data_IF_400684134952
#
_entry.id   IF_400684134952
#
_cell.length_a   1.000
_cell.length_b   1.000
_cell.length_c   1.000
_cell.angle_alpha   90.00
_cell.angle_beta   90.00
_cell.angle_gamma   90.00
#
_symmetry.space_group_name_H-M   'P 1'
#
loop_
_entity.id
_entity.type
_entity.pdbx_description
1 polymer ?
#
# COMPACT_ATOMS: atom_id res chain seq x y z
N UNK A 1 -13.26 2.51 -22.38
CA UNK A 1 -11.92 1.55 -22.28
C UNK A 1 -10.97 2.26 -21.46
N UNK A 2 -10.47 1.99 -20.16
CA UNK A 2 -9.38 3.34 -19.44
C UNK A 2 -8.17 2.40 -19.47
N UNK A 3 -7.30 3.03 -20.39
CA UNK A 3 -6.29 2.81 -20.45
C UNK A 3 -4.94 2.47 -19.01
N UNK A 4 -4.67 1.18 -19.31
CA UNK A 4 -3.81 0.84 -18.36
C UNK A 4 -2.42 1.15 -18.82
N UNK A 5 -1.71 2.23 -18.18
CA UNK A 5 -0.49 2.56 -17.94
C UNK A 5 -0.17 1.39 -17.78
N UNK A 6 0.89 1.05 -18.53
CA UNK A 6 1.89 0.10 -19.04
C UNK A 6 3.01 0.40 -18.59
N UNK A 7 3.18 0.99 -17.05
CA UNK A 7 4.65 1.31 -16.46
C UNK A 7 5.25 -0.65 -16.51
N UNK A 8 6.21 -0.24 -17.36
CA UNK A 8 6.88 -1.90 -17.64
C UNK A 8 7.91 -1.69 -16.21
N UNK A 9 7.38 -2.99 -15.64
CA UNK A 9 8.05 -3.24 -14.24
C UNK A 9 7.35 -3.43 -12.96
N UNK A 10 5.92 -2.75 -13.07
CA UNK A 10 5.21 -2.96 -11.96
C UNK A 10 4.65 -4.47 -11.21
N UNK A 11 5.31 -5.75 -12.32
CA UNK A 11 4.97 -6.83 -12.20
C UNK A 11 5.93 -7.62 -11.75
N UNK A 12 7.31 -6.93 -12.09
CA UNK A 12 8.65 -7.54 -11.48
C UNK A 12 8.79 -7.32 -10.40
N UNK A 13 9.26 -8.16 -9.75
CA UNK A 13 9.80 -8.34 -8.34
C UNK A 13 10.80 -7.63 -8.07
N UNK A 14 12.27 -7.35 -8.92
CA UNK A 14 13.08 -7.05 -8.74
C UNK A 14 12.67 -5.15 -8.92
N UNK A 15 11.70 -4.91 -9.71
CA UNK A 15 11.17 -3.39 -9.76
C UNK A 15 10.59 -3.08 -8.05
N UNK A 16 9.47 -4.17 -7.60
CA UNK A 16 9.41 -4.29 -6.16
C UNK A 16 10.21 -3.45 -5.40
N UNK A 17 11.87 -4.90 -5.04
CA UNK A 17 12.94 -4.99 -4.12
C UNK A 17 13.28 -2.96 -4.49
N UNK A 18 13.47 -3.12 -5.48
CA UNK A 18 14.94 -1.67 -5.64
C UNK A 18 13.80 -0.31 -5.56
N UNK A 19 12.72 -0.31 -6.00
CA UNK A 19 12.37 0.76 -6.28
C UNK A 19 10.91 1.54 -5.40
N UNK A 20 10.55 0.13 -4.35
CA UNK A 20 9.53 0.49 -3.11
C UNK A 20 10.31 0.08 -1.96
N UNK A 21 10.75 -1.16 -2.29
CA UNK A 21 11.50 -1.50 -0.37
C UNK A 21 12.38 -0.98 -0.08
N UNK A 22 13.78 -0.71 -0.98
CA UNK A 22 14.77 -0.86 -0.70
C UNK A 22 15.33 1.25 -1.73
N UNK A 23 13.42 1.73 -2.04
CA UNK A 23 14.02 2.93 -1.93
C UNK A 23 14.48 3.82 -1.18
N UNK A 24 15.83 4.57 -1.11
CA UNK A 24 16.93 5.36 -0.64
C UNK A 24 16.49 6.62 -0.10
N UNK A 25 15.35 7.10 -0.71
CA UNK A 25 14.38 8.43 0.15
C UNK A 25 13.74 8.08 1.02
N UNK A 26 12.73 6.87 0.88
CA UNK A 26 12.22 6.50 1.97
C UNK A 26 13.03 6.09 3.18
N UNK A 27 13.98 4.96 2.83
CA UNK A 27 14.52 4.61 4.09
C UNK A 27 15.54 5.82 4.77
N UNK A 28 15.87 7.13 4.07
CA UNK A 28 16.56 7.84 4.61
C UNK A 28 15.88 8.97 5.40
N UNK A 29 14.25 9.22 4.87
CA UNK A 29 13.49 10.18 5.13
C UNK A 29 12.75 9.33 6.65
N UNK A 30 12.46 8.21 6.55
CA UNK A 30 12.41 7.47 7.68
C UNK A 30 13.49 6.29 7.87
N UNK A 31 14.02 6.75 9.04
CA UNK A 31 15.21 5.47 9.45
C UNK A 31 14.17 5.02 10.51
N UNK A 32 13.48 4.64 10.93
CA UNK A 32 12.27 3.83 11.67
C UNK A 32 12.50 2.23 10.96
N UNK A 33 11.81 2.77 9.43
CA UNK A 33 11.74 1.66 8.20
C UNK A 33 13.19 0.57 8.82
N UNK A 34 14.41 1.02 8.92
CA UNK A 34 15.46 0.16 8.92
C UNK A 34 15.82 -0.39 10.35
N UNK A 35 14.72 -0.56 11.30
CA UNK A 35 14.52 -0.91 12.32
C UNK A 35 14.02 -2.61 12.45
N UNK A 36 14.29 -3.49 13.25
CA UNK A 36 13.92 -4.41 13.66
C UNK A 36 12.12 -4.21 13.72
N UNK A 37 11.47 -4.89 13.27
CA UNK A 37 9.71 -5.17 14.32
C UNK A 37 8.68 -4.00 13.51
N UNK A 38 9.37 -4.09 11.69
CA UNK A 38 8.60 -3.68 11.00
C UNK A 38 7.33 -5.11 10.27
N UNK A 39 6.16 -4.74 10.75
CA UNK A 39 5.08 -5.78 10.12
C UNK A 39 4.51 -4.71 9.05
N UNK A 40 4.54 -5.31 7.85
CA UNK A 40 3.99 -4.43 6.41
C UNK A 40 3.07 -5.85 6.28
N UNK A 41 1.90 -4.64 5.59
CA UNK A 41 0.73 -5.61 5.02
C UNK A 41 0.77 -5.25 3.88
N UNK A 42 0.68 -6.15 3.09
CA UNK A 42 0.50 -5.99 1.61
C UNK A 42 -0.18 -7.68 0.90
N UNK A 43 -0.83 -7.07 -0.26
CA UNK A 43 -1.26 -8.20 -1.11
C UNK A 43 -0.41 -9.13 -1.36
N UNK A 44 -0.90 -10.43 -1.96
CA UNK A 44 -0.41 -11.40 -2.69
C UNK A 44 0.34 -12.00 -3.89
N UNK A 45 0.41 -10.11 -4.82
CA UNK A 45 0.55 -9.84 -6.18
C UNK A 45 1.82 -11.25 -6.25
N UNK A 46 2.11 -11.34 -7.23
CA UNK A 46 3.76 -12.42 -7.91
C UNK A 46 4.86 -11.46 -7.15
N UNK A 47 5.11 -9.80 -7.50
CA UNK A 47 6.11 -9.53 -7.16
C UNK A 47 6.55 -9.34 -5.61
N UNK A 48 5.37 -9.28 -4.90
CA UNK A 48 4.95 -9.26 -2.91
C UNK A 48 5.60 -10.32 -2.40
N UNK A 49 4.88 -11.94 -3.34
CA UNK A 49 5.56 -12.87 -3.00
C UNK A 49 6.69 -13.73 -3.92
N UNK A 50 7.11 -13.04 -4.31
CA UNK A 50 8.38 -13.81 -5.17
C UNK A 50 9.83 -14.13 -3.70
N UNK A 51 9.71 -14.90 -3.99
CA UNK A 51 11.77 -15.15 -3.33
C UNK A 51 12.52 -14.18 -2.51
N UNK A 52 13.00 -13.40 -3.57
CA UNK A 52 13.56 -11.86 -4.01
C UNK A 52 13.08 -11.17 -2.47
N UNK A 53 11.99 -10.92 -2.79
CA UNK A 53 11.18 -9.84 -2.02
C UNK A 53 11.06 -9.93 -0.81
N UNK A 54 10.62 -11.60 -0.50
CA UNK A 54 10.95 -12.04 0.83
C UNK A 54 12.04 -12.51 1.52
N UNK A 55 13.34 -12.82 1.01
CA UNK A 55 14.59 -12.63 1.01
C UNK A 55 14.77 -11.46 1.88
N UNK A 56 14.70 -10.42 1.19
CA UNK A 56 15.12 -8.76 1.80
C UNK A 56 14.24 -8.31 2.67
N UNK A 57 12.92 -8.61 2.96
CA UNK A 57 12.49 -8.54 4.32
C UNK A 57 12.78 -9.28 5.34
N UNK A 58 13.22 -10.60 5.04
CA UNK A 58 13.49 -11.46 6.12
C UNK A 58 15.43 -10.58 6.51
N UNK A 59 15.84 -10.36 5.98
CA UNK A 59 17.45 -9.85 5.79
C UNK A 59 17.34 -8.42 7.19
N UNK A 60 16.37 -7.72 7.20
CA UNK A 60 15.88 -6.42 7.77
C UNK A 60 15.08 -6.88 8.89
N UNK A 61 14.68 -7.64 8.77
CA UNK A 61 13.57 -8.60 10.27
C UNK A 61 12.27 -7.78 10.24
N UNK A 62 11.88 -7.79 9.14
CA UNK A 62 10.24 -7.35 8.91
C UNK A 62 9.76 -8.70 8.92
N UNK A 63 8.41 -8.52 9.57
CA UNK A 63 7.59 -9.68 9.45
C UNK A 63 6.17 -9.48 8.55
N UNK A 64 6.03 -9.99 7.65
CA UNK A 64 4.55 -9.92 7.17
C UNK A 64 3.48 -10.50 7.86
N UNK A 65 2.81 -9.19 7.76
CA UNK A 65 1.16 -9.73 7.96
C UNK A 65 0.77 -10.69 7.21
N UNK A 66 0.15 -11.72 7.99
CA UNK A 66 -0.71 -12.67 6.44
C UNK A 66 -1.99 -11.76 5.94
N UNK A 67 -2.24 -12.01 4.67
CA UNK A 67 -3.62 -11.44 4.14
C UNK A 67 -3.96 -12.28 3.22
N UNK A 68 -5.12 -12.66 3.22
CA UNK A 68 -6.11 -13.51 2.51
C UNK A 68 -6.16 -12.99 0.64
N UNK A 69 -6.17 -14.05 0.26
CA UNK A 69 -6.31 -13.56 -1.64
C UNK A 69 -7.75 -13.08 -1.34
N UNK A 70 -7.63 -11.94 -2.54
CA UNK A 70 -8.80 -11.33 -3.30
C UNK A 70 -9.39 -10.67 -2.15
N UNK A 71 -9.13 -9.65 -0.73
CA UNK A 71 -9.48 -9.58 0.49
C UNK A 71 -9.08 -8.05 0.56
N UNK A 72 -9.34 -6.97 -0.44
CA UNK A 72 -9.66 -5.51 -0.53
C UNK A 72 -10.33 -4.84 0.79
N UNK A 73 -11.24 -5.34 1.64
CA UNK A 73 -11.73 -5.33 2.57
C UNK A 73 -11.21 -5.23 3.88
N UNK A 74 -9.91 -5.70 3.70
CA UNK A 74 -9.01 -5.88 5.08
C UNK A 74 -8.10 -5.30 4.54
N UNK A 75 -7.73 -4.22 3.38
CA UNK A 75 -6.70 -3.76 2.83
C UNK A 75 -7.04 -1.84 3.12
N UNK A 76 -6.64 -1.60 4.29
CA UNK A 76 -6.29 -0.10 4.62
C UNK A 76 -6.30 0.89 3.33
N UNK A 77 -5.57 0.64 2.38
CA UNK A 77 -5.10 1.26 1.19
C UNK A 77 -6.14 1.11 0.39
N UNK A 78 -6.81 0.13 0.44
CA UNK A 78 -8.24 0.06 -0.47
C UNK A 78 -9.27 0.23 -0.01
N UNK A 79 -9.40 -0.08 1.57
CA UNK A 79 -11.24 0.39 1.99
C UNK A 79 -10.81 1.89 2.68
N UNK A 80 -9.88 2.59 2.57
CA UNK A 80 -9.58 3.79 3.57
C UNK A 80 -9.16 4.89 2.48
N UNK A 81 -7.60 4.41 2.35
CA UNK A 81 -6.81 5.37 1.28
C UNK A 81 -7.31 6.00 -0.14
N UNK A 82 -7.35 4.65 -0.84
CA UNK A 82 -7.41 5.08 -2.46
C UNK A 82 -8.96 5.51 -2.72
N UNK A 83 -9.65 5.60 -1.68
CA UNK A 83 -11.50 6.40 -2.53
C UNK A 83 -11.26 7.46 -2.08
N UNK A 84 -10.94 8.27 -0.90
CA UNK A 84 -10.80 9.59 -0.90
C UNK A 84 -9.35 9.84 -1.77
N UNK A 85 -8.37 9.29 -2.61
CA UNK A 85 -7.49 9.80 -3.20
C UNK A 85 -8.21 9.92 -4.62
N UNK A 86 -8.98 8.88 -4.90
CA UNK A 86 -9.43 8.91 -6.28
C UNK A 86 -10.62 9.99 -6.36
N UNK A 87 -11.41 10.48 -5.42
CA UNK A 87 -12.40 11.66 -5.53
C UNK A 87 -11.25 12.82 -5.51
N UNK A 88 -10.00 12.98 -4.56
CA UNK A 88 -9.43 14.47 -5.05
C UNK A 88 -8.90 14.52 -6.68
N UNK A 89 -8.38 13.34 -6.77
CA UNK A 89 -7.63 12.94 -8.59
C UNK A 89 -8.70 13.13 -9.21
N UNK A 90 -10.11 13.29 -9.11
CA UNK A 90 -11.42 12.95 -9.97
C UNK A 90 -11.27 13.99 -10.89
N UNK A 91 -11.44 14.10 -12.31
CA UNK A 91 -11.55 15.51 -13.06
C UNK A 91 -10.26 16.27 -13.31
N UNK A 92 -9.10 15.87 -12.63
CA UNK A 92 -7.97 16.71 -13.09
C UNK A 92 -7.11 15.40 -14.64
N UNK A 93 -6.64 16.71 -14.93
CA UNK A 93 -5.93 15.97 -15.94
C UNK A 93 -4.50 16.60 -15.81
N UNK A 94 -3.34 15.53 -15.97
CA UNK A 94 -1.93 15.91 -15.83
C UNK A 94 -0.77 15.88 -17.25
N UNK A 95 -0.36 17.12 -17.38
CA UNK A 95 0.00 16.92 -18.90
C UNK A 95 1.86 16.04 -18.53
N UNK A 96 2.05 16.11 -17.75
CA UNK A 96 3.34 15.29 -17.01
C UNK A 96 3.40 14.40 -15.77
N UNK A 97 4.07 13.47 -16.06
CA UNK A 97 4.15 12.88 -14.70
C UNK A 97 4.83 13.58 -13.59
N UNK A 98 5.47 14.39 -13.38
CA UNK A 98 6.10 15.57 -12.65
C UNK A 98 4.31 16.01 -12.00
N UNK A 99 3.62 16.31 -12.55
CA UNK A 99 2.59 17.41 -11.74
C UNK A 99 1.86 16.17 -11.30
N UNK A 100 1.19 15.28 -11.77
CA UNK A 100 0.96 13.98 -11.02
C UNK A 100 1.53 13.96 -9.58
N UNK A 101 3.05 13.81 -9.58
CA UNK A 101 3.68 13.48 -8.62
C UNK A 101 3.61 14.53 -7.58
N UNK A 102 3.68 16.03 -8.14
CA UNK A 102 3.22 17.15 -7.28
C UNK A 102 1.98 17.05 -6.88
N UNK A 103 0.69 16.39 -7.47
CA UNK A 103 -0.38 16.48 -6.80
C UNK A 103 -0.59 15.33 -5.91
N UNK A 104 0.05 14.68 -5.81
CA UNK A 104 0.20 13.03 -5.25
C UNK A 104 0.70 13.94 -3.41
N UNK A 105 2.12 14.45 -4.14
CA UNK A 105 2.52 15.04 -2.82
C UNK A 105 1.65 15.43 -1.82
N UNK A 106 1.32 17.14 -2.65
CA UNK A 106 0.22 17.59 -2.21
C UNK A 106 -1.07 17.26 -1.41
N UNK A 107 -1.49 16.34 -1.90
CA UNK A 107 -2.74 15.72 -1.49
C UNK A 107 -1.93 15.02 0.16
N UNK A 108 -1.29 14.21 0.20
CA UNK A 108 -0.74 14.03 1.14
C UNK A 108 -0.13 14.20 2.22
N UNK A 109 0.50 15.50 1.65
CA UNK A 109 0.97 16.25 3.25
C UNK A 109 -0.11 17.15 4.07
N UNK A 110 -1.14 16.98 2.63
CA UNK A 110 -2.54 17.81 3.49
C UNK A 110 -3.26 17.04 3.67
N UNK A 111 -2.94 15.83 4.51
CA UNK A 111 -3.91 14.67 5.94
C UNK A 111 -3.18 14.56 7.00
N UNK A 112 -4.16 14.81 7.36
CA UNK A 112 -3.74 14.57 9.07
C UNK A 112 -3.11 13.17 9.70
N UNK A 113 -2.33 13.25 10.63
CA UNK A 113 -2.00 11.84 11.16
C UNK A 113 -3.48 10.73 11.68
N UNK A 114 -4.27 12.00 11.88
CA UNK A 114 -5.24 10.89 12.30
C UNK A 114 -5.89 10.37 11.26
N UNK A 115 -6.16 10.51 9.92
CA UNK A 115 -6.30 10.41 9.08
C UNK A 115 -5.95 8.70 9.15
N UNK A 116 -4.70 8.16 8.63
CA UNK A 116 -3.97 7.31 8.98
C UNK A 116 -4.13 6.16 10.08
N UNK A 117 -4.42 7.44 11.16
CA UNK A 117 -4.80 6.48 12.63
C UNK A 117 -6.10 5.49 12.31
N UNK A 118 -6.93 6.70 11.48
CA UNK A 118 -8.92 5.93 11.78
C UNK A 118 -8.28 4.31 10.63
N UNK A 119 -7.51 4.89 9.47
CA UNK A 119 -7.68 3.78 9.02
C UNK A 119 -6.94 2.49 9.26
N UNK A 120 -5.76 2.21 9.92
CA UNK A 120 -5.30 1.61 10.02
C UNK A 120 -6.28 0.79 11.50
N UNK A 121 -6.72 1.66 12.60
CA UNK A 121 -7.03 1.12 13.79
C UNK A 121 -8.92 0.66 13.19
N UNK A 122 -9.20 0.48 11.79
CA UNK A 122 -10.39 0.37 11.36
C UNK A 122 -10.25 -1.44 11.24
N UNK A 123 -8.52 -1.87 10.93
CA UNK A 123 -8.32 -3.18 10.85
C UNK A 123 -8.95 -3.85 12.10
N UNK A 124 -8.91 -3.75 13.04
CA UNK A 124 -9.50 -4.56 14.43
C UNK A 124 -10.81 -4.43 13.91
N UNK A 125 -11.90 -4.13 13.70
CA UNK A 125 -13.48 -3.91 13.48
C UNK A 125 -13.64 -4.83 11.89
N UNK A 126 -12.49 -4.94 11.16
CA UNK A 126 -12.81 -5.10 9.70
C UNK A 126 -12.39 -6.80 9.75
N UNK A 127 -10.98 -7.18 10.40
CA UNK A 127 -10.87 -8.63 11.03
C UNK A 127 -12.16 -9.21 11.60
N UNK A 128 -13.11 -8.48 12.86
CA UNK A 128 -14.15 -9.32 13.51
C UNK A 128 -15.03 -9.12 12.60
N UNK A 129 -15.29 -8.47 12.24
CA UNK A 129 -16.55 -8.49 10.96
C UNK A 129 -16.42 -9.43 9.93
N UNK A 130 -14.85 -9.65 9.15
CA UNK A 130 -14.53 -10.79 8.63
C UNK A 130 -14.74 -12.26 8.97
N UNK A 131 -14.48 -12.69 10.36
CA UNK A 131 -14.84 -13.79 11.44
C UNK A 131 -16.22 -14.04 11.30
N UNK A 132 -17.35 -13.02 11.93
CA UNK A 132 -18.32 -13.03 11.86
C UNK A 132 -19.18 -13.36 10.86
N UNK A 133 -18.58 -12.55 9.65
CA UNK A 133 -19.14 -13.04 8.35
C UNK A 133 -18.69 -14.28 7.80
N UNK A 134 -18.14 -14.90 8.52
CA UNK A 134 -17.22 -16.78 7.96
C UNK A 134 -16.72 -16.42 6.94
N UNK A 135 -15.89 -15.31 6.36
CA UNK A 135 -14.97 -14.94 5.78
C UNK A 135 -15.54 -14.20 4.40
N UNK A 136 -16.80 -14.39 4.47
CA UNK A 136 -17.44 -13.25 3.54
C UNK A 136 -17.01 -12.15 3.75
N UNK A 137 -17.65 -11.50 1.97
CA UNK A 137 -17.15 -9.96 2.02
C UNK A 137 -17.49 -8.76 3.24
N UNK A 138 -17.19 -7.91 3.53
CA UNK A 138 -16.88 -6.87 4.68
C UNK A 138 -18.49 -5.43 3.24
N UNK A 139 -19.52 -5.48 3.37
CA UNK A 139 -19.97 -4.42 3.03
C UNK A 139 -19.76 -3.08 3.48
N UNK A 140 -20.11 -2.29 2.27
CA UNK A 140 -19.69 -0.52 2.51
C UNK A 140 -20.27 0.13 3.65
#
# INVERSE_FOLDING_TARGET
MHGRCKHHGINDPKFYRNSVLADEDLLHTAPGLLRRGIVPQHDNATPHSANLTQQWLQRYGWEILPHPAHSPDLAPSDFHLFGPLKRHLGGMAFETENDLFSELRNWFDNLDVDFFRVGINSLLSRWQKCIDLHGDYIEK
#
